data_IF_164561367535
#
_entry.id   IF_164561367535
#
_cell.length_a   1.000
_cell.length_b   1.000
_cell.length_c   1.000
_cell.angle_alpha   90.00
_cell.angle_beta   90.00
_cell.angle_gamma   90.00
#
_symmetry.space_group_name_H-M   'P 1'
#
loop_
_entity.id
_entity.type
_entity.pdbx_description
1 polymer ?
#
# COMPACT_ATOMS: atom_id res chain seq x y z
N UNK A 1 1.01 5.39 -3.72
CA UNK A 1 0.12 4.25 -2.85
C UNK A 1 0.65 3.00 -3.61
N UNK A 2 2.10 2.38 -3.70
CA UNK A 2 2.01 0.86 -4.36
C UNK A 2 2.87 0.13 -3.62
N UNK A 3 3.00 0.44 -2.27
CA UNK A 3 4.29 -0.69 -1.42
C UNK A 3 3.12 -1.45 -1.10
N UNK A 4 1.97 -2.13 -1.18
CA UNK A 4 1.35 -2.83 -1.06
C UNK A 4 0.36 -3.92 -2.47
N UNK A 5 1.15 -3.31 -3.57
CA UNK A 5 0.50 -3.78 -5.13
C UNK A 5 0.99 -5.35 -4.85
N UNK A 6 2.08 -5.73 -4.58
CA UNK A 6 2.95 -7.33 -4.77
C UNK A 6 1.99 -8.40 -3.54
N UNK A 7 1.81 -7.57 -2.48
CA UNK A 7 1.67 -8.76 -1.40
C UNK A 7 -0.43 -8.78 -1.87
N UNK A 8 -0.94 -7.56 -1.90
CA UNK A 8 -2.57 -8.02 -2.05
C UNK A 8 -2.14 -8.68 -3.40
N UNK A 9 -1.66 -8.21 -4.92
CA UNK A 9 -1.93 -9.75 -5.84
C UNK A 9 -1.61 -10.57 -5.25
N UNK A 10 -0.67 -11.04 -4.47
CA UNK A 10 -0.52 -12.59 -4.25
C UNK A 10 -1.23 -13.04 -3.23
N UNK A 11 -1.63 -12.73 -1.67
CA UNK A 11 -3.05 -12.85 -1.23
C UNK A 11 -4.26 -13.00 -1.51
N UNK A 12 -4.44 -12.20 -3.28
CA UNK A 12 -6.18 -12.05 -3.76
C UNK A 12 -5.75 -12.89 -4.94
N UNK A 13 -4.53 -13.62 -5.19
CA UNK A 13 -4.04 -14.66 -6.66
C UNK A 13 -5.03 -15.80 -6.06
N UNK A 14 -5.58 -16.29 -7.35
CA UNK A 14 -5.92 -17.79 -6.94
C UNK A 14 -7.05 -17.79 -6.86
N UNK A 15 -8.13 -17.05 -6.85
CA UNK A 15 -9.47 -17.12 -7.26
C UNK A 15 -10.29 -16.50 -8.18
N UNK A 16 -10.20 -17.11 -9.36
CA UNK A 16 -10.32 -16.82 -10.67
C UNK A 16 -11.74 -16.07 -11.14
N UNK A 17 -12.26 -15.08 -10.09
CA UNK A 17 -13.08 -14.89 -10.39
C UNK A 17 -13.44 -13.48 -9.56
N UNK A 18 -12.10 -12.30 -9.60
CA UNK A 18 -12.12 -11.16 -8.71
C UNK A 18 -11.98 -9.78 -10.08
N UNK A 19 -12.36 -8.71 -10.06
CA UNK A 19 -11.87 -7.84 -10.55
C UNK A 19 -11.45 -6.40 -9.21
N UNK A 20 -10.53 -6.02 -10.16
CA UNK A 20 -9.93 -5.26 -8.99
C UNK A 20 -9.98 -3.74 -9.65
N UNK A 21 -10.17 -2.75 -9.21
CA UNK A 21 -10.39 -1.36 -9.36
C UNK A 21 -10.22 -0.26 -8.80
N UNK A 22 -8.87 0.34 -8.72
CA UNK A 22 -9.04 1.56 -8.50
C UNK A 22 -9.86 2.88 -7.93
N UNK A 23 -9.89 3.42 -7.04
CA UNK A 23 -11.53 4.27 -6.98
C UNK A 23 -10.64 5.47 -6.45
N UNK A 24 -10.88 6.45 -6.95
CA UNK A 24 -10.53 7.79 -5.98
C UNK A 24 -11.72 8.36 -5.71
N UNK A 25 -11.65 9.02 -4.49
CA UNK A 25 -12.90 9.02 -3.32
C UNK A 25 -12.40 10.72 -2.89
N UNK A 26 -13.29 11.22 -2.22
CA UNK A 26 -13.71 12.41 -1.09
C UNK A 26 -13.70 11.55 -0.35
N UNK A 27 -13.59 11.76 0.45
CA UNK A 27 -14.00 11.53 2.12
C UNK A 27 -14.47 12.53 3.01
N UNK A 28 -15.57 12.33 3.27
CA UNK A 28 -16.93 13.16 4.08
C UNK A 28 -16.37 13.62 5.28
N UNK A 29 -16.18 12.06 5.97
CA UNK A 29 -15.81 12.30 7.15
C UNK A 29 -14.38 12.47 7.20
N UNK A 30 -13.82 13.36 8.56
CA UNK A 30 -11.97 12.75 8.65
C UNK A 30 -12.08 11.97 9.35
N UNK A 31 -10.95 10.73 8.26
CA UNK A 31 -10.13 9.86 8.67
C UNK A 31 -9.86 10.15 10.14
N UNK A 32 -9.44 9.47 11.34
CA UNK A 32 -8.90 9.46 12.39
C UNK A 32 -7.70 9.97 12.44
N UNK A 33 -7.32 10.64 13.07
CA UNK A 33 -5.61 11.27 12.97
C UNK A 33 -4.75 10.29 13.10
N UNK A 34 -3.96 10.29 12.20
CA UNK A 34 -2.91 9.31 12.12
C UNK A 34 -1.85 9.14 13.36
N UNK A 35 -2.35 7.84 14.47
CA UNK A 35 -1.45 7.95 15.01
C UNK A 35 -0.20 7.69 15.44
N UNK A 36 0.90 7.72 14.44
CA UNK A 36 2.46 7.56 14.72
C UNK A 36 3.11 8.25 13.62
N UNK A 37 2.34 9.24 12.61
CA UNK A 37 3.05 10.01 12.14
C UNK A 37 1.88 11.40 12.15
N UNK A 38 2.91 12.79 12.06
CA UNK A 38 2.26 14.00 12.03
C UNK A 38 2.57 13.97 10.09
N UNK A 39 0.96 13.34 9.25
CA UNK A 39 1.15 13.39 8.30
C UNK A 39 0.77 14.96 7.64
N UNK A 40 0.30 15.29 6.60
CA UNK A 40 -0.37 16.54 5.78
C UNK A 40 -1.65 16.61 6.18
N UNK A 41 -2.33 17.71 6.51
CA UNK A 41 -3.87 17.40 6.33
C UNK A 41 -4.70 17.13 5.61
N UNK A 42 -4.69 15.72 5.05
CA UNK A 42 -5.30 15.11 3.78
C UNK A 42 -7.25 15.17 3.55
N UNK A 43 -7.70 16.75 4.13
CA UNK A 43 -9.22 16.90 4.13
C UNK A 43 -9.40 17.10 2.14
N UNK A 44 -7.97 17.59 1.72
CA UNK A 44 -8.98 17.59 0.28
C UNK A 44 -7.75 16.72 -0.75
N UNK A 45 -7.03 16.10 -0.28
CA UNK A 45 -6.58 15.54 -0.70
C UNK A 45 -7.02 13.84 -1.82
N UNK A 46 -7.37 13.43 -2.99
CA UNK A 46 -8.10 12.71 -3.38
C UNK A 46 -7.89 11.15 -2.41
N UNK A 47 -8.42 9.63 -1.96
CA UNK A 47 -8.05 8.79 -1.14
C UNK A 47 -8.38 8.21 -1.92
N UNK A 48 -7.15 7.08 -2.65
CA UNK A 48 -7.45 6.19 -3.58
C UNK A 48 -7.41 5.16 -2.83
N UNK A 49 -8.71 4.42 -2.88
CA UNK A 49 -8.81 2.99 -2.35
C UNK A 49 -8.95 1.83 -3.87
N UNK A 50 -8.69 0.16 -3.38
CA UNK A 50 -8.92 -0.64 -3.97
C UNK A 50 -10.39 -1.09 -4.13
N UNK A 51 -11.21 -1.13 -4.98
CA UNK A 51 -12.40 -2.26 -4.78
C UNK A 51 -12.54 -3.50 -5.33
N UNK A 52 -12.55 -4.61 -4.72
CA UNK A 52 -12.10 -6.06 -4.86
C UNK A 52 -13.67 -6.53 -5.43
N UNK A 53 -14.43 -6.61 -6.64
CA UNK A 53 -15.79 -6.90 -6.70
C UNK A 53 -15.91 -8.84 -6.79
N UNK A 54 -16.44 -9.04 -6.59
CA UNK A 54 -16.33 -10.84 -6.94
C UNK A 54 -17.12 -11.17 -8.60
N UNK A 55 -16.85 -11.99 -9.06
CA UNK A 55 -17.10 -12.15 -10.53
C UNK A 55 -18.37 -13.01 -10.25
N UNK A 56 -20.08 -12.44 -11.30
CA UNK A 56 -21.36 -13.06 -11.15
C UNK A 56 -21.89 -12.76 -9.39
N UNK A 57 -21.64 -11.60 -8.86
CA UNK A 57 -21.89 -11.38 -7.61
C UNK A 57 -21.84 -10.31 -7.58
N UNK A 58 -23.34 -9.44 -6.64
CA UNK A 58 -23.05 -7.83 -6.80
C UNK A 58 -22.05 -7.51 -5.20
N UNK A 59 -21.21 -8.52 -4.44
CA UNK A 59 -20.66 -8.50 -3.78
C UNK A 59 -19.28 -7.83 -3.80
N UNK A 60 -18.81 -6.96 -2.87
CA UNK A 60 -17.64 -6.20 -3.18
C UNK A 60 -17.01 -5.35 -2.09
N UNK A 61 -15.70 -5.58 -2.20
CA UNK A 61 -14.85 -4.64 -0.69
C UNK A 61 -14.23 -4.00 -0.90
N UNK A 62 -13.78 -3.10 0.13
CA UNK A 62 -13.01 -1.93 -0.15
C UNK A 62 -11.71 -1.93 0.49
N UNK A 63 -10.57 -1.71 -0.62
CA UNK A 63 -9.10 -2.29 0.62
C UNK A 63 -8.50 -0.83 0.45
N UNK A 64 -8.76 -0.30 1.66
CA UNK A 64 -8.07 0.94 2.22
C UNK A 64 -6.50 0.94 2.43
N UNK A 65 -5.51 0.82 1.52
CA UNK A 65 -4.17 1.14 1.37
C UNK A 65 -3.77 2.22 2.20
N UNK A 66 -4.34 3.33 2.07
CA UNK A 66 -3.84 4.37 2.72
C UNK A 66 -4.42 4.03 4.17
N UNK A 67 -5.26 3.45 4.56
CA UNK A 67 -5.77 3.24 5.50
C UNK A 67 -4.54 1.98 6.36
N UNK A 68 -4.02 1.12 5.23
CA UNK A 68 -2.89 0.02 6.09
C UNK A 68 -1.82 0.71 6.80
N UNK A 69 -1.40 1.88 5.59
CA UNK A 69 0.03 2.70 6.37
C UNK A 69 -0.34 3.48 7.94
N UNK A 70 -1.65 3.74 7.90
CA UNK A 70 -1.60 4.73 9.45
C UNK A 70 -2.59 3.80 10.37
N UNK A 71 -2.48 2.39 10.17
CA UNK A 71 -2.94 1.61 11.57
C UNK A 71 -4.60 1.65 11.47
N UNK A 72 -5.14 1.66 10.91
CA UNK A 72 -6.26 1.60 10.63
C UNK A 72 -6.67 -0.07 10.48
N UNK A 73 -7.79 -0.36 11.21
CA UNK A 73 -8.09 -1.78 11.66
C UNK A 73 -9.15 -2.08 10.42
N UNK A 74 -9.82 -1.32 9.70
CA UNK A 74 -10.66 -1.52 8.62
C UNK A 74 -10.23 -1.75 7.33
N UNK A 75 -9.10 -2.61 7.46
CA UNK A 75 -8.14 -2.95 6.07
C UNK A 75 -9.28 -3.26 4.70
N UNK A 76 -10.11 -4.46 5.40
CA UNK A 76 -11.07 -4.93 4.30
C UNK A 76 -12.61 -4.89 5.22
N UNK A 77 -13.26 -4.02 4.03
CA UNK A 77 -14.65 -3.82 4.64
C UNK A 77 -15.36 -3.96 3.24
N UNK A 78 -17.04 -4.21 3.43
CA UNK A 78 -17.90 -3.93 2.20
C UNK A 78 -17.76 -2.68 1.68
N UNK A 79 -18.15 -2.94 0.36
CA UNK A 79 -17.31 -0.85 -0.80
C UNK A 79 -19.12 -0.37 -0.01
N UNK A 80 -20.00 -0.81 -0.02
CA UNK A 80 -21.58 -0.12 0.13
C UNK A 80 -21.22 0.71 1.71
N UNK A 81 -20.79 -0.19 2.67
CA UNK A 81 -20.46 -0.15 3.86
C UNK A 81 -19.35 1.20 4.48
N UNK A 82 -18.12 0.77 3.36
CA UNK A 82 -17.41 1.53 3.64
C UNK A 82 -17.46 3.30 2.75
N UNK A 83 -18.27 3.08 1.33
CA UNK A 83 -18.54 4.74 1.32
C UNK A 83 -20.03 5.21 2.01
N UNK A 84 -20.75 4.50 2.58
CA UNK A 84 -21.62 4.70 3.79
C UNK A 84 -21.21 5.61 5.04
N UNK A 85 -20.18 4.72 5.58
CA UNK A 85 -19.91 4.68 6.72
C UNK A 85 -19.06 6.26 7.02
N UNK A 86 -18.18 6.23 5.84
CA UNK A 86 -17.00 7.63 5.76
C UNK A 86 -17.66 8.72 4.56
N UNK A 87 -18.83 8.96 3.83
CA UNK A 87 -19.37 9.66 3.51
C UNK A 87 -18.91 10.04 2.44
N UNK A 88 -18.21 8.80 1.60
CA UNK A 88 -17.46 8.74 0.12
C UNK A 88 -18.15 9.67 -0.59
N UNK A 89 -17.39 10.56 -1.22
CA UNK A 89 -17.68 10.83 -2.99
C UNK A 89 -16.75 10.45 -3.96
N UNK A 90 -17.35 9.80 -5.20
CA UNK A 90 -16.26 9.04 -5.72
C UNK A 90 -16.04 10.06 -6.97
N UNK A 91 -14.53 10.35 -7.48
CA UNK A 91 -14.06 11.65 -7.72
C UNK A 91 -13.42 10.93 -9.47
N UNK A 92 -14.17 11.04 -10.29
CA UNK A 92 -14.09 10.54 -11.82
C UNK A 92 -14.29 9.34 -11.59
N UNK A 93 -13.79 8.85 -13.04
CA UNK A 93 -13.91 7.21 -13.19
C UNK A 93 -13.10 5.99 -12.59
N UNK A 94 -14.06 5.11 -12.33
CA UNK A 94 -13.27 4.02 -11.80
C UNK A 94 -11.92 3.54 -12.93
N UNK A 95 -10.58 3.19 -12.56
CA UNK A 95 -10.01 2.38 -13.33
C UNK A 95 -9.25 1.15 -13.09
N UNK A 96 -8.92 0.28 -13.40
CA UNK A 96 -8.43 -1.29 -13.71
C UNK A 96 -7.14 -0.66 -13.11
N UNK A 97 -6.97 -1.37 -11.47
CA UNK A 97 -6.46 -1.77 -10.55
C UNK A 97 -4.88 -2.82 -11.33
N UNK A 98 -4.14 -2.29 -11.84
CA UNK A 98 -2.72 -2.67 -12.32
C UNK A 98 -1.56 -2.46 -12.28
N UNK A 99 -1.57 -1.70 -10.66
CA UNK A 99 -0.24 -0.83 -10.30
C UNK A 99 0.46 -2.09 -9.94
N UNK A 100 1.78 -1.49 -10.44
CA UNK A 100 3.17 -2.19 -9.92
C UNK A 100 3.32 -1.61 -8.32
N UNK A 101 5.27 -2.11 -7.88
CA UNK A 101 5.26 -1.70 -6.47
C UNK A 101 5.75 0.04 -6.58
N UNK A 102 5.71 0.26 -7.29
CA UNK A 102 6.78 1.45 -7.72
C UNK A 102 6.01 2.65 -8.72
N UNK A 103 4.63 2.48 -9.31
CA UNK A 103 3.48 2.91 -9.73
C UNK A 103 3.33 4.28 -9.36
N UNK A 104 3.22 4.88 -8.22
CA UNK A 104 3.03 6.15 -7.46
C UNK A 104 4.48 6.85 -7.78
N UNK A 105 5.67 6.39 -7.57
CA UNK A 105 6.92 6.67 -7.52
C UNK A 105 7.53 7.38 -9.43
N UNK A 106 6.97 6.42 -10.63
CA UNK A 106 6.94 6.69 -11.48
C UNK A 106 5.99 7.97 -11.96
N UNK A 107 4.71 8.04 -11.19
CA UNK A 107 4.04 9.20 -11.45
C UNK A 107 4.13 10.64 -10.81
N UNK A 108 4.99 10.87 -9.43
CA UNK A 108 5.72 11.49 -9.34
C UNK A 108 7.15 12.00 -9.60
N UNK A 109 7.73 11.02 -10.72
CA UNK A 109 8.86 11.34 -11.59
C UNK A 109 8.53 12.01 -12.27
N UNK A 110 7.05 12.11 -12.90
CA UNK A 110 6.89 13.22 -14.10
C UNK A 110 6.31 14.82 -13.67
N UNK A 111 6.52 14.99 -12.30
CA UNK A 111 5.86 16.05 -11.47
C UNK A 111 6.87 16.66 -11.77
N UNK A 112 7.22 18.08 -11.97
CA UNK A 112 7.95 19.15 -12.15
C UNK A 112 8.67 19.48 -10.48
N UNK A 113 7.45 19.87 -9.76
CA UNK A 113 7.89 20.02 -8.38
C UNK A 113 8.18 18.71 -7.53
N UNK A 114 8.07 17.76 -7.58
CA UNK A 114 8.83 16.37 -7.08
C UNK A 114 10.24 15.74 -7.61
N UNK A 115 10.79 16.66 -8.55
CA UNK A 115 11.58 16.23 -9.34
C UNK A 115 12.31 17.22 -9.52
N UNK A 116 12.89 18.68 -8.70
CA UNK A 116 13.65 19.29 -8.68
C UNK A 116 15.00 19.36 -7.93
N UNK A 117 15.05 18.81 -7.04
CA UNK A 117 16.42 18.65 -6.40
C UNK A 117 16.98 17.18 -6.29
N UNK A 118 18.55 17.53 -6.52
CA UNK A 118 19.03 16.15 -6.19
C UNK A 118 18.41 15.14 -4.80
N UNK A 119 18.64 15.67 -3.98
CA UNK A 119 17.85 15.18 -2.74
C UNK A 119 16.44 14.00 -2.94
N UNK A 120 15.13 14.97 -3.45
CA UNK A 120 13.66 14.19 -4.21
C UNK A 120 14.41 13.34 -4.85
N UNK A 121 15.37 13.52 -5.59
CA UNK A 121 15.48 12.57 -6.74
C UNK A 121 16.23 10.63 -6.07
N UNK A 122 17.21 11.01 -4.72
CA UNK A 122 17.45 9.98 -4.43
C UNK A 122 16.75 9.53 -3.49
N UNK A 123 16.19 10.26 -2.93
CA UNK A 123 14.96 9.54 -1.88
C UNK A 123 14.03 8.43 -2.32
N UNK A 124 13.28 9.36 -3.57
CA UNK A 124 12.98 8.77 -4.60
C UNK A 124 13.13 7.04 -5.10
N UNK A 125 14.59 6.65 -5.06
CA UNK A 125 15.34 5.82 -6.45
C UNK A 125 15.31 5.00 -4.20
N UNK A 126 16.29 5.73 -3.66
CA UNK A 126 16.09 4.83 -1.99
C UNK A 126 14.85 4.13 -1.84
N UNK A 127 13.24 5.07 -1.99
CA UNK A 127 12.41 4.05 -1.96
C UNK A 127 11.64 2.87 -3.12
N UNK A 128 12.59 3.77 -4.04
CA UNK A 128 12.00 2.67 -5.04
C UNK A 128 13.07 1.15 -5.00
N UNK A 129 13.75 1.12 -4.39
CA UNK A 129 15.13 -0.53 -3.93
C UNK A 129 14.92 -0.79 -2.71
N UNK A 130 14.15 0.24 -1.53
CA UNK A 130 13.24 -0.50 -0.59
C UNK A 130 11.95 -1.34 -0.59
N UNK A 131 10.93 -0.88 -1.62
CA UNK A 131 9.65 -1.34 -2.17
C UNK A 131 9.51 -2.67 -3.22
N UNK A 132 11.29 -2.67 -3.79
CA UNK A 132 11.10 -3.92 -4.73
C UNK A 132 12.53 -4.77 -3.81
N UNK A 133 13.02 -4.19 -2.90
CA UNK A 133 13.46 -5.23 -1.54
C UNK A 133 12.26 -6.22 -0.61
N UNK A 134 11.17 -5.18 -0.32
CA UNK A 134 9.85 -5.87 -0.02
C UNK A 134 9.03 -6.48 -0.73
N UNK A 135 8.98 -6.54 -1.95
CA UNK A 135 8.76 -7.22 -2.78
C UNK A 135 9.13 -8.73 -3.58
N UNK A 136 10.40 -8.63 -2.85
CA UNK A 136 10.94 -10.38 -2.80
C UNK A 136 11.03 -10.87 -1.60
N UNK A 137 10.83 -10.38 -0.52
CA UNK A 137 10.58 -10.97 0.34
C UNK A 137 8.95 -11.68 0.28
N UNK A 138 7.88 -10.74 -0.10
CA UNK A 138 6.45 -11.28 -0.74
C UNK A 138 6.39 -12.27 -2.12
N UNK A 139 7.54 -12.48 -3.05
CA UNK A 139 7.99 -13.19 -3.59
C UNK A 139 8.34 -14.71 -3.16
N UNK A 140 9.19 -14.68 -2.31
CA UNK A 140 9.80 -15.56 -1.71
C UNK A 140 8.77 -16.58 -0.45
N UNK A 141 8.19 -15.79 0.09
CA UNK A 141 7.03 -15.98 1.47
C UNK A 141 5.30 -15.99 1.10
N UNK A 142 5.16 -15.39 0.35
CA UNK A 142 3.91 -15.09 0.27
C UNK A 142 3.33 -16.41 -1.34
N UNK A 143 2.66 -17.62 -0.63
CA UNK A 143 2.59 -18.17 -1.15
C UNK A 143 0.94 -18.80 -1.37
N UNK A 144 0.31 -19.42 -2.17
CA UNK A 144 -1.08 -19.45 -2.52
C UNK A 144 -2.18 -20.11 -1.55
N UNK A 145 -1.51 -20.94 -0.31
CA UNK A 145 -1.39 -21.66 0.72
C UNK A 145 -1.31 -20.60 1.83
N UNK A 146 -0.85 -19.32 1.81
CA UNK A 146 -0.58 -18.43 3.03
C UNK A 146 -1.91 -18.14 3.93
N UNK A 147 -3.14 -18.12 3.32
CA UNK A 147 -4.37 -18.16 4.22
C UNK A 147 -4.83 -19.61 4.62
N UNK A 148 -4.68 -20.52 4.00
CA UNK A 148 -5.35 -21.65 4.81
C UNK A 148 -4.80 -22.44 6.01
N UNK A 149 -5.42 -23.24 6.74
CA UNK A 149 -5.56 -23.50 7.97
C UNK A 149 -6.48 -23.37 8.97
N UNK A 150 -6.40 -23.31 10.39
CA UNK A 150 -7.00 -22.65 11.32
C UNK A 150 -6.47 -21.68 11.86
N UNK A 151 -7.60 -20.74 12.62
CA UNK A 151 -7.55 -19.55 12.96
C UNK A 151 -5.98 -19.79 14.07
N UNK A 152 -6.07 -20.50 14.37
CA UNK A 152 -4.36 -21.10 15.56
C UNK A 152 -3.03 -21.14 14.60
N UNK A 153 -2.99 -21.76 13.53
CA UNK A 153 -2.33 -22.06 12.91
C UNK A 153 -1.44 -20.74 12.23
N UNK A 154 -2.36 -19.67 11.72
CA UNK A 154 -2.66 -18.70 11.14
C UNK A 154 -2.13 -17.97 11.63
N UNK A 155 -2.57 -17.62 12.91
CA UNK A 155 -1.85 -16.42 14.27
C UNK A 155 -0.31 -16.61 14.23
N UNK A 156 -0.34 -17.99 14.57
CA UNK A 156 1.36 -18.65 14.43
C UNK A 156 2.11 -18.11 13.08
N UNK A 157 1.71 -18.57 12.11
CA UNK A 157 2.11 -18.20 10.72
C UNK A 157 1.96 -16.84 10.30
N UNK A 158 1.34 -15.70 10.99
CA UNK A 158 1.37 -14.35 11.14
C UNK A 158 2.63 -13.80 11.85
N UNK A 159 2.48 -14.30 13.29
CA UNK A 159 3.72 -13.83 14.22
C UNK A 159 5.33 -14.02 13.13
N UNK A 160 5.44 -15.30 12.61
CA UNK A 160 6.63 -15.69 12.17
C UNK A 160 6.50 -15.09 10.68
N UNK A 161 5.64 -14.84 10.18
CA UNK A 161 5.93 -13.70 8.96
C UNK A 161 6.29 -12.28 9.36
N UNK A 162 6.04 -11.78 10.47
CA UNK A 162 6.10 -10.58 10.75
C UNK A 162 7.76 -10.50 11.15
N UNK A 163 7.88 -11.59 11.94
CA UNK A 163 9.44 -11.03 12.56
C UNK A 163 10.66 -11.52 11.29
N UNK A 164 10.23 -12.59 10.21
CA UNK A 164 10.78 -12.62 9.07
C UNK A 164 10.75 -11.09 8.18
N UNK A 165 9.49 -10.78 8.25
CA UNK A 165 9.58 -9.74 7.13
C UNK A 165 10.47 -8.46 7.90
N UNK A 166 10.29 -8.15 9.10
CA UNK A 166 11.62 -6.84 10.01
C UNK A 166 12.83 -7.49 9.76
N UNK A 167 13.85 -8.74 9.87
CA UNK A 167 14.56 -9.61 9.43
C UNK A 167 15.19 -8.72 8.23
N UNK A 168 14.26 -9.36 7.10
CA UNK A 168 14.68 -8.63 5.76
C UNK A 168 14.44 -7.48 5.42
N UNK A 169 13.73 -6.58 5.88
CA UNK A 169 13.66 -5.41 5.76
C UNK A 169 15.23 -4.70 7.10
N UNK A 170 15.28 -5.30 7.82
CA UNK A 170 16.58 -5.08 8.51
C UNK A 170 17.64 -5.21 7.32
N UNK A 171 18.05 -5.96 6.52
CA UNK A 171 19.09 -6.16 5.75
C UNK A 171 19.23 -5.56 4.74
N UNK A 172 18.08 -4.49 4.52
CA UNK A 172 18.15 -3.63 3.14
C UNK A 172 19.49 -2.55 3.47
N UNK A 173 20.68 -2.86 2.44
CA UNK A 173 21.97 -1.93 2.61
C UNK A 173 21.48 -1.11 1.92
N UNK A 174 21.34 0.57 2.58
CA UNK A 174 21.71 1.75 1.87
C UNK A 174 22.89 2.27 1.51
N UNK A 175 24.03 1.30 1.99
CA UNK A 175 25.99 1.86 1.84
C UNK A 175 26.10 2.08 0.68
N UNK A 176 25.66 2.11 -0.79
CA UNK A 176 26.35 2.39 -1.67
C UNK A 176 25.71 3.87 -2.10
N UNK A 177 24.77 4.66 -1.00
CA UNK A 177 24.19 5.82 -1.16
C UNK A 177 24.58 6.74 0.24
N UNK A 178 25.52 6.30 1.19
CA UNK A 178 25.57 6.85 2.14
C UNK A 178 27.09 7.79 1.79
N UNK A 179 27.48 7.77 0.89
CA UNK A 179 28.93 8.50 0.35
C UNK A 179 28.81 9.47 -0.01
N UNK A 180 27.07 10.08 -0.15
CA UNK A 180 26.95 11.40 -0.73
C UNK A 180 26.44 12.88 0.05
N UNK A 181 26.50 12.26 1.54
CA UNK A 181 25.70 13.21 2.61
C UNK A 181 26.83 13.02 4.15
N UNK A 182 28.01 13.68 3.63
CA UNK A 182 28.64 14.71 4.60
C UNK A 182 27.84 16.18 4.96
N UNK A 183 26.81 15.78 6.40
CA UNK A 183 25.97 16.63 6.71
C UNK A 183 27.54 18.03 7.74
N UNK A 184 27.10 19.38 7.35
CA UNK A 184 28.07 19.75 7.93
C UNK A 184 28.12 20.05 9.33
N UNK A 185 29.35 19.72 10.43
CA UNK A 185 28.80 19.70 11.76
C UNK A 185 28.71 21.19 11.71
N UNK A 186 27.40 21.15 12.77
CA UNK A 186 27.12 22.40 13.74
C UNK A 186 28.17 22.43 15.06
#
# INVERSE_FOLDING_TARGET
>A
MALLGRLTRKLLAGKNSRVFTALDLRIGKSLLQPKLLPGPDLKDCPHTVIKVGLLYTTESWTIDTAGCQYGFREVLVLFNKYIADKCCQLLGDPTTHNWTETKDLDCFSTLPIMNKSRAQKHDRELERKARFHFADFVDRHVGADILDGSASEFNDQLASFGNMLKTHMLSFDDSPFRTGSQWPAS
#
